data_IF_906031149481
#
_entry.id   IF_906031149481
#
_cell.length_a   1.000
_cell.length_b   1.000
_cell.length_c   1.000
_cell.angle_alpha   90.00
_cell.angle_beta   90.00
_cell.angle_gamma   90.00
#
_symmetry.space_group_name_H-M   'P 1'
#
loop_
_entity.id
_entity.type
_entity.pdbx_description
1 polymer ?
#
# COMPACT_ATOMS: atom_id res chain seq x y z
N UNK A 1 -14.69 -29.20 20.19
CA UNK A 1 -15.24 -27.58 19.30
C UNK A 1 -14.21 -26.43 19.24
N UNK A 2 -13.46 -26.40 18.82
CA UNK A 2 -12.43 -25.10 18.83
C UNK A 2 -12.73 -24.51 17.66
N UNK A 3 -13.81 -22.89 18.12
CA UNK A 3 -14.13 -22.31 16.37
C UNK A 3 -13.07 -21.66 16.31
N UNK A 4 -13.04 -22.23 15.21
CA UNK A 4 -11.46 -20.87 13.95
C UNK A 4 -11.85 -19.61 14.39
N UNK A 5 -10.49 -19.05 14.64
CA UNK A 5 -10.25 -17.39 14.78
C UNK A 5 -10.40 -16.98 13.36
N UNK A 6 -11.76 -16.97 12.70
CA UNK A 6 -10.87 -16.18 11.65
C UNK A 6 -10.81 -14.59 11.40
N UNK A 7 -9.87 -13.88 11.17
CA UNK A 7 -9.33 -12.29 11.06
C UNK A 7 -10.93 -11.71 10.66
N UNK A 8 -11.72 -11.41 11.61
CA UNK A 8 -12.73 -10.64 11.05
C UNK A 8 -12.15 -9.41 10.33
N UNK A 9 -12.52 -9.31 9.16
CA UNK A 9 -12.26 -7.67 8.63
C UNK A 9 -13.05 -6.88 9.26
N UNK A 10 -12.03 -6.08 9.91
CA UNK A 10 -12.48 -4.50 10.56
C UNK A 10 -12.45 -4.02 8.90
N UNK A 11 -13.81 -3.74 8.93
CA UNK A 11 -14.09 -2.24 7.96
C UNK A 11 -13.23 -0.89 7.91
N UNK A 12 -11.96 -0.85 7.57
CA UNK A 12 -11.01 0.08 7.77
C UNK A 12 -10.98 0.19 6.52
N UNK A 13 -11.60 1.59 5.91
CA UNK A 13 -11.15 1.81 4.72
C UNK A 13 -9.87 2.25 4.65
N UNK A 14 -9.01 1.42 3.96
CA UNK A 14 -7.70 1.58 4.08
C UNK A 14 -7.62 2.21 2.68
N UNK A 15 -7.06 3.45 2.73
CA UNK A 15 -7.32 4.38 1.72
C UNK A 15 -5.85 4.33 1.07
N UNK A 16 -5.70 3.73 0.12
CA UNK A 16 -4.54 3.16 -1.27
C UNK A 16 -3.77 4.37 -1.85
N UNK A 17 -2.86 4.89 -1.76
CA UNK A 17 -2.29 5.75 -2.70
C UNK A 17 -1.84 4.72 -3.80
N UNK A 18 -2.28 3.26 -4.42
CA UNK A 18 -2.06 2.33 -5.27
C UNK A 18 -3.41 2.84 -6.09
N UNK A 19 -3.54 2.93 -7.40
CA UNK A 19 -4.44 3.02 -8.19
C UNK A 19 -4.82 2.29 -8.52
N UNK A 20 -5.50 1.13 -8.00
CA UNK A 20 -6.32 -0.37 -8.64
C UNK A 20 -6.86 0.58 -9.43
N UNK A 21 -6.65 -0.04 -11.09
CA UNK A 21 -7.95 0.07 -11.48
C UNK A 21 -9.25 -1.23 -11.91
N UNK A 22 -9.98 -0.71 -11.46
CA UNK A 22 -10.95 -1.36 -10.58
C UNK A 22 -12.25 -1.38 -12.37
N UNK A 23 -12.61 -1.87 -12.87
CA UNK A 23 -13.79 -2.04 -13.57
C UNK A 23 -14.80 -2.73 -13.17
N UNK A 24 -15.60 -1.91 -11.95
CA UNK A 24 -17.43 -2.32 -11.54
C UNK A 24 -17.85 -2.45 -13.08
N UNK A 25 -18.28 -3.35 -13.16
CA UNK A 25 -19.08 -3.70 -15.08
C UNK A 25 -20.45 -3.45 -14.32
N UNK A 26 -21.29 -2.38 -13.99
CA UNK A 26 -22.52 -1.91 -13.57
C UNK A 26 -23.12 -1.94 -15.19
N UNK A 27 -23.94 -2.39 -15.47
CA UNK A 27 -24.98 -2.12 -16.83
C UNK A 27 -25.02 -0.73 -17.18
N UNK A 28 -24.73 -0.74 -18.34
CA UNK A 28 -24.09 0.35 -19.24
C UNK A 28 -25.84 0.68 -19.40
N UNK A 29 -26.41 2.08 -18.78
CA UNK A 29 -27.65 2.47 -18.85
C UNK A 29 -27.09 3.81 -20.13
N UNK A 30 -27.68 3.60 -21.15
CA UNK A 30 -27.53 4.56 -22.41
C UNK A 30 -27.00 6.06 -22.10
N UNK A 31 -26.07 6.40 -23.16
CA UNK A 31 -25.70 7.65 -22.81
C UNK A 31 -26.66 9.27 -22.50
N UNK A 32 -25.55 10.01 -21.61
CA UNK A 32 -26.12 10.95 -21.50
C UNK A 32 -24.49 11.21 -20.44
N UNK A 33 -23.98 12.82 -20.89
CA UNK A 33 -23.26 13.36 -19.84
C UNK A 33 -22.92 13.31 -18.20
N UNK A 34 -22.08 12.05 -17.72
CA UNK A 34 -22.34 11.68 -16.45
C UNK A 34 -21.53 12.50 -16.13
N UNK A 35 -20.73 14.23 -15.90
CA UNK A 35 -20.05 15.20 -15.88
C UNK A 35 -20.64 16.38 -16.03
N UNK A 36 -21.59 17.04 -15.40
CA UNK A 36 -22.21 18.44 -15.12
C UNK A 36 -20.75 19.26 -15.20
N UNK A 37 -20.63 20.09 -15.75
CA UNK A 37 -19.21 21.32 -16.12
C UNK A 37 -18.55 21.23 -14.37
N UNK A 38 -17.46 21.36 -14.57
CA UNK A 38 -16.77 21.47 -12.63
C UNK A 38 -17.50 22.43 -12.26
N UNK A 39 -18.29 23.73 -12.46
CA UNK A 39 -18.94 24.93 -11.86
C UNK A 39 -20.28 23.98 -11.14
N UNK A 40 -20.91 22.99 -11.93
CA UNK A 40 -22.07 22.45 -11.82
C UNK A 40 -21.74 21.49 -10.50
N UNK A 41 -20.58 20.66 -10.79
CA UNK A 41 -20.00 20.17 -9.79
C UNK A 41 -19.60 20.58 -8.22
N UNK A 42 -19.28 21.51 -8.08
CA UNK A 42 -18.87 22.53 -6.80
C UNK A 42 -20.44 23.04 -6.47
N UNK A 43 -21.07 23.67 -7.18
CA UNK A 43 -22.07 24.10 -6.00
C UNK A 43 -23.03 22.83 -5.78
N UNK A 44 -23.22 21.54 -6.35
CA UNK A 44 -23.67 20.24 -5.41
C UNK A 44 -22.59 20.28 -4.39
N UNK A 45 -21.35 20.54 -4.15
CA UNK A 45 -20.28 19.87 -3.13
C UNK A 45 -20.61 20.92 -2.29
N UNK A 46 -21.19 22.43 -2.31
CA UNK A 46 -21.16 23.59 -0.98
C UNK A 46 -22.15 22.51 -0.04
N UNK A 47 -23.61 22.50 0.16
CA UNK A 47 -24.31 21.86 1.11
C UNK A 47 -23.61 21.18 1.67
N UNK A 48 -22.34 19.65 1.27
CA UNK A 48 -21.75 19.01 1.97
C UNK A 48 -20.63 19.21 3.07
N UNK A 49 -20.05 20.42 2.30
CA UNK A 49 -18.91 20.78 2.87
C UNK A 49 -19.64 21.90 4.20
N UNK A 50 -20.76 22.94 3.92
CA UNK A 50 -21.71 23.31 4.97
C UNK A 50 -21.77 22.35 6.45
N UNK A 51 -22.05 20.99 5.94
CA UNK A 51 -22.56 20.28 6.74
C UNK A 51 -21.67 19.35 7.29
N UNK A 52 -20.47 19.29 7.31
CA UNK A 52 -19.11 18.81 7.07
C UNK A 52 -18.35 20.10 8.39
N UNK A 53 -19.18 21.51 8.42
CA UNK A 53 -18.41 22.74 9.28
C UNK A 53 -17.73 23.20 9.02
N UNK A 54 -17.80 23.57 7.22
CA UNK A 54 -16.95 24.34 6.27
C UNK A 54 -17.70 25.75 6.66
N UNK A 55 -16.95 26.71 7.01
CA UNK A 55 -17.88 27.75 6.93
C UNK A 55 -17.73 28.21 5.61
N UNK A 56 -19.52 29.70 5.36
CA UNK A 56 -19.67 29.75 3.77
C UNK A 56 -18.17 31.38 3.39
N UNK A 57 -17.72 31.70 4.58
CA UNK A 57 -16.76 32.49 4.25
C UNK A 57 -15.42 31.77 3.46
N UNK A 58 -15.29 30.59 4.10
CA UNK A 58 -14.36 29.67 3.70
C UNK A 58 -14.47 29.42 2.06
N UNK A 59 -15.46 28.71 2.44
CA UNK A 59 -15.96 28.20 0.69
C UNK A 59 -16.08 29.42 0.06
N UNK A 60 -16.55 30.28 -0.50
CA UNK A 60 -16.91 31.20 -1.21
C UNK A 60 -15.35 31.67 -1.42
N UNK A 61 -14.06 32.50 -0.56
CA UNK A 61 -12.56 32.47 -1.07
C UNK A 61 -12.06 31.11 -1.88
N UNK A 62 -12.10 29.77 -1.33
CA UNK A 62 -11.04 28.71 -1.61
C UNK A 62 -11.98 28.43 -2.96
N UNK A 63 -13.19 28.35 -3.09
CA UNK A 63 -13.89 28.14 -4.54
C UNK A 63 -13.61 29.25 -5.47
N UNK A 64 -13.60 30.23 -5.22
CA UNK A 64 -13.52 31.73 -6.42
C UNK A 64 -12.31 31.15 -7.25
N UNK A 65 -13.03 31.17 -8.46
CA UNK A 65 -11.77 30.99 -9.90
C UNK A 65 -11.11 29.74 -9.78
N UNK A 66 -11.87 28.79 -8.54
CA UNK A 66 -10.77 27.40 -9.11
C UNK A 66 -11.38 26.56 -10.15
N UNK A 67 -9.90 26.13 -11.31
CA UNK A 67 -10.23 25.17 -12.47
C UNK A 67 -10.09 24.32 -11.98
N UNK A 68 -10.31 23.21 -12.80
CA UNK A 68 -9.77 21.84 -13.04
C UNK A 68 -8.31 21.97 -13.33
N UNK A 69 -7.54 20.70 -12.89
CA UNK A 69 -6.25 20.13 -13.18
C UNK A 69 -6.28 19.35 -14.01
N UNK A 70 -6.71 19.74 -15.54
CA UNK A 70 -6.36 18.67 -16.52
C UNK A 70 -5.60 17.49 -17.12
N UNK A 71 -4.26 17.86 -16.33
CA UNK A 71 -2.79 17.93 -16.23
C UNK A 71 -2.76 16.36 -15.76
N UNK A 72 -3.87 15.81 -14.62
CA UNK A 72 -3.53 15.54 -13.53
C UNK A 72 -3.59 13.84 -13.87
N UNK A 73 -2.77 12.56 -13.55
CA UNK A 73 -2.94 10.97 -13.96
C UNK A 73 -4.13 10.86 -13.14
N UNK A 74 -4.62 9.55 -14.08
CA UNK A 74 -5.81 8.59 -13.53
C UNK A 74 -7.36 9.15 -13.60
N UNK A 75 -6.75 10.64 -14.33
CA UNK A 75 -8.69 11.35 -14.63
C UNK A 75 -9.19 10.10 -16.11
N UNK A 76 -10.53 10.53 -15.75
CA UNK A 76 -11.65 9.58 -16.64
C UNK A 76 -11.37 10.05 -17.72
N UNK A 77 -10.93 9.24 -18.94
CA UNK A 77 -10.24 9.74 -20.15
C UNK A 77 -10.87 8.47 -21.22
N UNK A 78 -12.24 7.86 -20.15
CA UNK A 78 -12.53 6.60 -21.15
C UNK A 78 -11.42 5.03 -20.95
N UNK A 79 -11.65 4.33 -21.80
CA UNK A 79 -11.29 2.93 -21.56
C UNK A 79 -9.65 2.83 -21.47
N UNK A 80 -9.06 2.34 -20.57
CA UNK A 80 -7.51 2.44 -20.53
C UNK A 80 -6.94 0.80 -20.37
N UNK A 81 -5.75 0.83 -20.88
CA UNK A 81 -5.15 -0.64 -21.00
C UNK A 81 -4.66 -0.87 -19.63
N UNK A 82 -4.63 -1.86 -18.23
CA UNK A 82 -4.07 -1.65 -17.69
C UNK A 82 -2.47 -1.42 -17.37
N UNK A 83 -1.76 -0.30 -16.48
CA UNK A 83 -0.78 0.16 -16.62
C UNK A 83 0.05 0.38 -15.34
N UNK A 84 1.30 -0.26 -15.24
CA UNK A 84 1.62 0.23 -13.88
C UNK A 84 2.79 1.50 -13.67
N UNK A 85 3.18 2.47 -14.97
CA UNK A 85 3.55 3.42 -15.19
C UNK A 85 3.22 4.56 -14.23
N UNK A 86 4.54 4.29 -13.81
CA UNK A 86 5.01 5.26 -12.60
C UNK A 86 4.83 4.88 -11.06
N UNK A 87 4.88 3.47 -10.75
CA UNK A 87 4.63 2.47 -9.84
C UNK A 87 5.58 1.41 -9.89
N UNK A 88 6.72 1.93 -9.18
CA UNK A 88 7.79 1.00 -9.43
C UNK A 88 7.54 -0.75 -8.90
N UNK A 89 6.78 -0.14 -7.66
CA UNK A 89 6.39 -1.39 -6.73
C UNK A 89 5.43 -2.71 -7.75
N UNK A 90 5.08 -2.15 -8.82
CA UNK A 90 3.73 -3.33 -9.56
C UNK A 90 4.88 -3.28 -11.00
N UNK A 91 6.13 -2.47 -11.33
CA UNK A 91 6.35 -2.46 -13.10
C UNK A 91 8.59 -3.36 -12.63
N UNK A 92 8.79 -2.80 -11.49
CA UNK A 92 9.80 -3.35 -10.99
C UNK A 92 9.42 -5.37 -10.73
N UNK A 93 10.85 -6.16 -11.17
CA UNK A 93 10.99 -7.19 -9.96
C UNK A 93 11.45 -7.20 -8.81
N UNK A 94 11.21 -8.19 -7.77
CA UNK A 94 11.54 -7.61 -6.38
C UNK A 94 12.94 -7.78 -6.04
N UNK A 95 13.98 -7.92 -7.13
CA UNK A 95 15.48 -7.78 -6.86
C UNK A 95 15.77 -5.96 -6.97
N UNK A 96 14.95 -5.74 -8.46
CA UNK A 96 15.54 -4.11 -8.32
C UNK A 96 14.80 -3.47 -7.30
N UNK A 97 13.67 -3.32 -7.48
CA UNK A 97 13.10 -2.74 -6.15
C UNK A 97 13.64 -2.56 -4.77
N UNK A 98 14.21 -4.09 -4.49
CA UNK A 98 14.64 -4.34 -2.99
C UNK A 98 16.15 -4.41 -3.28
N UNK A 99 16.76 -3.93 -3.98
CA UNK A 99 18.19 -3.50 -4.14
C UNK A 99 18.87 -3.39 -3.40
N UNK A 100 19.58 -3.80 -2.44
CA UNK A 100 20.56 -3.01 -1.12
C UNK A 100 21.42 -1.77 -1.83
N UNK A 101 22.37 -1.25 -2.53
CA UNK A 101 22.48 -0.44 -3.38
C UNK A 101 21.43 0.71 -3.18
N UNK A 102 20.60 0.45 -3.86
CA UNK A 102 19.53 1.81 -3.64
C UNK A 102 18.81 1.95 -2.58
N UNK A 103 18.88 0.90 -1.63
CA UNK A 103 18.09 1.40 -0.02
C UNK A 103 19.86 2.07 0.85
N UNK A 104 20.57 1.78 0.88
CA UNK A 104 21.63 1.88 1.29
C UNK A 104 21.95 3.78 1.36
N UNK A 105 21.86 4.52 0.85
CA UNK A 105 21.89 5.85 1.36
C UNK A 105 20.30 6.30 2.21
N UNK A 106 19.39 5.75 1.53
CA UNK A 106 17.72 6.17 1.88
C UNK A 106 18.08 5.32 3.78
N UNK A 107 18.98 4.24 4.21
CA UNK A 107 19.37 3.69 5.40
C UNK A 107 20.22 4.57 5.94
N UNK A 108 20.91 4.54 5.67
CA UNK A 108 22.06 5.44 6.30
C UNK A 108 21.79 6.76 6.90
N UNK A 109 20.70 7.86 6.08
CA UNK A 109 19.92 8.86 6.27
C UNK A 109 19.32 8.65 7.32
N UNK A 110 18.40 7.42 7.05
CA UNK A 110 17.45 7.30 8.41
C UNK A 110 18.13 7.02 9.87
N UNK A 111 18.99 6.52 9.57
CA UNK A 111 19.91 5.66 10.88
C UNK A 111 20.38 7.27 11.93
N UNK A 112 20.97 8.06 10.36
CA UNK A 112 21.05 9.55 11.08
C UNK A 112 19.70 10.21 11.88
N UNK A 113 19.10 10.11 11.44
CA UNK A 113 17.88 10.69 11.88
C UNK A 113 16.88 9.95 12.74
N UNK A 114 17.43 8.60 13.34
CA UNK A 114 17.06 8.07 13.98
C UNK A 114 18.00 8.68 15.36
N UNK A 115 19.42 8.72 15.24
CA UNK A 115 20.22 9.34 16.26
C UNK A 115 19.91 10.79 16.81
N UNK A 116 19.43 11.50 15.97
CA UNK A 116 18.83 13.43 16.25
C UNK A 116 17.60 13.36 16.80
N UNK A 117 16.64 12.01 16.60
CA UNK A 117 15.23 12.51 16.86
C UNK A 117 15.28 11.39 18.27
N UNK A 118 16.01 10.69 19.03
CA UNK A 118 16.05 9.40 19.93
C UNK A 118 15.19 9.63 20.69
N UNK A 119 14.78 10.90 21.34
CA UNK A 119 13.90 10.93 22.72
C UNK A 119 12.63 10.66 22.25
N UNK A 120 12.33 11.72 21.00
CA UNK A 120 10.86 11.54 20.32
C UNK A 120 10.69 10.56 19.81
N UNK A 121 11.12 9.41 19.14
CA UNK A 121 11.42 8.03 18.64
C UNK A 121 10.87 7.08 19.86
N UNK A 122 11.33 7.34 21.05
CA UNK A 122 11.46 6.69 22.23
C UNK A 122 9.87 6.94 23.12
N UNK A 123 9.93 8.35 22.77
CA UNK A 123 8.31 8.61 23.31
C UNK A 123 6.91 8.25 22.23
N UNK A 124 7.28 8.31 21.29
CA UNK A 124 6.53 7.36 19.91
C UNK A 124 6.21 6.05 20.02
N UNK A 125 7.18 5.14 20.41
CA UNK A 125 7.06 4.03 20.83
C UNK A 125 6.60 3.49 22.08
N UNK A 126 6.88 4.43 23.04
CA UNK A 126 6.05 4.26 24.57
C UNK A 126 4.30 4.45 24.43
N UNK A 127 4.30 5.36 23.54
CA UNK A 127 2.52 5.95 23.83
C UNK A 127 2.03 5.07 22.64
N UNK A 128 2.55 4.54 20.91
CA UNK A 128 2.10 4.23 20.23
C UNK A 128 1.95 2.95 20.01
N UNK A 129 3.41 1.87 20.88
CA UNK A 129 3.84 0.86 20.58
C UNK A 129 4.47 0.28 19.64
N UNK A 130 4.63 1.72 18.69
CA UNK A 130 5.13 1.40 17.13
C UNK A 130 6.70 1.79 17.16
N UNK A 131 7.63 0.69 17.30
CA UNK A 131 9.12 1.19 16.58
C UNK A 131 9.31 2.47 15.53
N UNK A 132 9.92 3.42 16.51
CA UNK A 132 10.46 4.32 16.00
C UNK A 132 10.91 4.36 14.37
N UNK A 133 11.73 3.04 13.96
CA UNK A 133 12.21 2.87 13.25
C UNK A 133 11.28 2.56 11.68
N UNK A 134 10.43 1.82 12.26
CA UNK A 134 9.45 1.87 11.27
C UNK A 134 8.16 3.32 10.50
N UNK A 135 8.12 3.72 11.77
CA UNK A 135 7.77 5.22 11.24
C UNK A 135 9.00 6.19 10.43
N UNK A 136 10.11 6.06 10.79
CA UNK A 136 11.34 6.68 9.55
C UNK A 136 11.37 5.88 8.30
N UNK A 137 11.15 4.85 8.73
CA UNK A 137 10.96 4.07 7.14
C UNK A 137 9.71 4.76 6.24
N UNK A 138 8.67 4.42 6.71
CA UNK A 138 7.38 5.43 6.09
C UNK A 138 7.76 6.37 5.13
N UNK A 139 8.65 7.78 6.15
CA UNK A 139 8.64 8.81 6.22
C UNK A 139 9.66 8.83 5.03
N UNK A 140 10.69 7.84 5.16
CA UNK A 140 12.06 7.62 4.42
C UNK A 140 11.72 7.47 2.75
N UNK A 141 10.49 6.53 2.82
CA UNK A 141 9.83 5.78 1.69
C UNK A 141 8.90 6.73 1.17
N UNK A 142 7.97 7.51 1.44
CA UNK A 142 7.11 8.72 1.30
C UNK A 142 7.69 9.94 0.51
N UNK A 143 8.53 10.53 1.24
CA UNK A 143 8.98 11.88 0.90
C UNK A 143 10.38 12.01 0.79
N UNK A 144 11.66 11.03 0.99
CA UNK A 144 12.51 10.85 1.22
C UNK A 144 13.25 11.66 2.21
N UNK A 145 12.44 11.95 3.62
CA UNK A 145 12.88 12.61 4.60
C UNK A 145 12.62 13.98 4.20
N UNK A 146 11.35 13.61 3.63
CA UNK A 146 10.96 15.71 3.51
C UNK A 146 11.52 16.07 1.90
N UNK A 147 12.11 15.38 1.20
CA UNK A 147 13.20 15.76 -0.23
C UNK A 147 11.86 16.34 -0.79
N UNK A 148 10.42 15.48 -0.99
CA UNK A 148 9.94 15.18 -2.19
C UNK A 148 8.14 15.42 -1.03
N UNK A 149 7.32 16.49 -0.83
CA UNK A 149 5.85 15.99 -0.24
C UNK A 149 4.91 16.90 -1.62
N UNK A 150 5.48 16.53 -2.69
CA UNK A 150 4.05 17.23 -3.50
C UNK A 150 4.38 18.41 -4.14
N UNK A 151 4.09 18.42 -5.31
CA UNK A 151 4.50 20.15 -6.46
C UNK A 151 2.80 20.72 -6.53
N UNK A 152 1.49 19.64 -6.44
CA UNK A 152 0.42 20.26 -6.50
C UNK A 152 -0.39 20.83 -6.08
N UNK A 153 -0.76 21.69 -6.05
CA UNK A 153 -2.68 22.48 -5.73
C UNK A 153 -3.25 20.97 -4.86
N UNK A 154 -3.02 20.94 -3.47
CA UNK A 154 -3.75 19.91 -2.71
C UNK A 154 -5.61 20.04 -3.16
N UNK A 155 -5.97 21.55 -2.83
CA UNK A 155 -7.49 21.28 -2.90
C UNK A 155 -7.61 21.32 -3.94
N UNK A 156 -6.97 22.20 -5.42
CA UNK A 156 -7.56 21.56 -6.65
C UNK A 156 -7.25 20.86 -7.25
N UNK A 157 -6.23 19.89 -6.76
CA UNK A 157 -5.99 18.83 -7.26
C UNK A 157 -7.50 17.37 -6.91
N UNK A 158 -7.76 17.41 -5.25
CA UNK A 158 -8.91 16.78 -5.04
C UNK A 158 -10.08 17.20 -5.62
N UNK A 159 -10.24 18.07 -5.39
CA UNK A 159 -11.87 19.16 -6.73
C UNK A 159 -11.48 18.50 -7.76
N UNK A 160 -10.66 18.27 -8.90
CA UNK A 160 -10.65 17.77 -9.69
C UNK A 160 -10.48 16.11 -9.96
N UNK A 161 -9.90 15.63 -9.32
CA UNK A 161 -9.84 14.11 -8.72
C UNK A 161 -11.54 13.92 -8.49
N UNK A 162 -12.14 14.41 -7.47
CA UNK A 162 -13.71 14.32 -7.52
C UNK A 162 -15.00 14.55 -8.59
N UNK A 163 -14.49 15.50 -9.54
CA UNK A 163 -14.62 15.59 -10.47
C UNK A 163 -15.34 14.71 -11.58
N UNK A 164 -13.85 14.46 -12.28
CA UNK A 164 -13.21 13.56 -13.47
C UNK A 164 -12.31 12.15 -12.61
N UNK A 165 -12.11 11.87 -11.99
CA UNK A 165 -11.19 11.13 -11.36
C UNK A 165 -11.88 9.81 -11.06
N UNK A 166 -10.85 8.58 -11.50
CA UNK A 166 -11.93 7.03 -10.98
C UNK A 166 -12.19 6.70 -10.01
N UNK A 167 -12.16 7.19 -9.02
CA UNK A 167 -12.85 7.23 -7.25
C UNK A 167 -13.10 8.58 -7.16
N UNK A 168 -14.13 9.04 -8.03
CA UNK A 168 -15.06 10.27 -7.46
C UNK A 168 -15.49 10.40 -6.29
N UNK A 169 -16.44 9.42 -5.44
CA UNK A 169 -16.75 9.48 -4.23
C UNK A 169 -15.64 9.38 -2.91
N UNK A 170 -14.65 8.72 -3.49
CA UNK A 170 -13.53 8.80 -2.23
C UNK A 170 -12.65 10.16 -2.18
N UNK A 171 -12.51 10.77 -3.46
CA UNK A 171 -12.12 12.15 -3.45
C UNK A 171 -12.99 13.52 -3.54
N UNK A 172 -13.94 12.97 -3.83
CA UNK A 172 -15.60 14.02 -2.78
C UNK A 172 -15.27 13.90 -1.10
N UNK A 173 -14.79 12.95 -0.44
CA UNK A 173 -14.46 13.36 0.77
C UNK A 173 -13.52 13.61 1.01
N UNK A 174 -12.37 13.89 0.04
CA UNK A 174 -10.88 14.29 0.26
C UNK A 174 -11.13 15.74 0.13
N UNK A 175 -11.39 16.18 -0.34
CA UNK A 175 -11.78 17.80 -1.43
C UNK A 175 -12.23 18.25 0.21
N UNK A 176 -13.74 17.62 0.43
CA UNK A 176 -14.44 18.29 1.78
C UNK A 176 -13.77 18.86 2.96
N UNK A 177 -12.87 17.62 3.07
CA UNK A 177 -11.91 17.72 4.30
C UNK A 177 -10.53 18.51 3.95
N UNK A 178 -10.24 18.65 2.73
CA UNK A 178 -8.69 19.47 2.60
C UNK A 178 -9.83 21.16 2.42
N UNK A 179 -11.15 21.37 2.17
CA UNK A 179 -11.90 22.49 2.72
C UNK A 179 -12.01 23.01 4.35
N UNK A 180 -11.77 21.50 5.09
CA UNK A 180 -12.01 21.71 6.75
C UNK A 180 -10.62 21.91 6.97
N UNK A 181 -9.46 21.23 6.65
CA UNK A 181 -8.42 21.93 7.14
C UNK A 181 -7.98 23.41 6.48
N UNK A 182 -8.43 23.95 5.59
CA UNK A 182 -8.44 25.53 5.62
C UNK A 182 -9.42 26.29 6.41
N UNK A 183 -10.21 26.12 6.84
CA UNK A 183 -10.79 26.64 8.00
C UNK A 183 -10.86 26.52 8.99
N UNK A 184 -10.38 25.58 9.74
CA UNK A 184 -9.81 24.92 10.85
C UNK A 184 -8.31 25.56 11.10
N UNK A 185 -7.97 26.40 9.80
CA UNK A 185 -6.28 27.31 9.65
C UNK A 185 -5.57 25.93 10.07
N UNK A 186 -5.68 24.85 9.99
CA UNK A 186 -4.50 23.80 10.27
C UNK A 186 -3.40 24.04 8.78
N UNK A 187 -3.47 24.14 8.08
CA UNK A 187 -2.69 24.62 6.92
C UNK A 187 -2.98 26.02 6.14
N UNK A 188 -2.22 26.39 5.53
CA UNK A 188 -2.79 27.94 4.64
C UNK A 188 -2.80 27.34 3.23
N UNK A 189 -3.92 27.40 1.97
CA UNK A 189 -4.02 27.29 0.91
C UNK A 189 -2.37 27.08 0.15
N UNK A 190 -1.67 28.11 -0.06
CA UNK A 190 -0.13 28.06 -0.44
C UNK A 190 0.80 26.79 -0.10
N UNK A 191 0.35 26.53 1.17
CA UNK A 191 1.50 25.43 2.12
C UNK A 191 0.85 24.11 1.53
N UNK A 192 -0.71 23.50 1.30
CA UNK A 192 -1.34 22.92 1.06
C UNK A 192 -0.92 21.97 -0.11
N UNK A 193 0.40 21.84 -0.58
CA UNK A 193 1.29 20.93 -1.44
C UNK A 193 0.70 19.68 -1.24
N UNK A 194 0.47 18.78 -2.31
CA UNK A 194 0.07 17.32 -2.37
C UNK A 194 0.82 17.02 -3.73
N UNK A 195 0.71 15.22 -3.56
CA UNK A 195 0.75 14.57 -4.57
C UNK A 195 -0.02 14.59 -5.53
N UNK A 196 0.01 14.31 -7.16
CA UNK A 196 -1.13 13.60 -7.52
C UNK A 196 -2.68 13.37 -7.65
N UNK A 197 -2.20 12.66 -6.22
CA UNK A 197 -3.89 11.98 -5.72
C UNK A 197 -3.85 12.97 -4.52
N UNK A 198 -3.58 13.72 -3.90
CA UNK A 198 -3.77 14.63 -2.66
C UNK A 198 -3.22 14.16 -1.72
N UNK A 199 -2.61 13.45 -1.30
CA UNK A 199 -1.57 13.22 -0.46
C UNK A 199 -0.50 13.88 0.23
N UNK A 200 -0.67 14.05 1.23
CA UNK A 200 0.39 15.55 2.03
C UNK A 200 1.17 15.63 2.93
N UNK A 201 2.28 16.54 3.26
CA UNK A 201 2.76 16.37 3.85
C UNK A 201 4.07 15.50 4.22
N UNK A 202 4.77 15.72 5.19
CA UNK A 202 6.27 14.18 5.35
C UNK A 202 5.88 13.15 5.44
N UNK A 203 4.22 12.65 6.15
CA UNK A 203 3.33 11.31 5.80
C UNK A 203 2.50 11.60 4.73
N UNK A 204 2.30 12.08 3.51
CA UNK A 204 1.85 11.37 2.56
C UNK A 204 0.20 11.24 3.21
N UNK A 205 -0.18 11.97 4.04
CA UNK A 205 -1.74 11.53 4.42
C UNK A 205 -2.61 12.23 3.77
N UNK A 206 -3.65 11.59 3.01
CA UNK A 206 -4.86 12.11 2.56
C UNK A 206 -5.78 13.18 4.15
N UNK A 207 -6.24 13.85 3.45
CA UNK A 207 -6.83 15.50 4.79
C UNK A 207 -7.81 14.29 5.77
N UNK A 208 -8.75 13.10 5.43
CA UNK A 208 -9.69 12.74 6.15
C UNK A 208 -8.40 11.81 7.17
N UNK A 209 -7.83 11.11 6.69
CA UNK A 209 -6.85 10.94 7.73
C UNK A 209 -5.72 11.41 8.75
N UNK A 210 -5.59 12.61 7.98
CA UNK A 210 -4.80 13.97 8.99
C UNK A 210 -5.95 13.90 10.15
N UNK A 211 -7.30 14.46 10.06
CA UNK A 211 -8.10 14.07 11.04
C UNK A 211 -8.50 12.87 11.96
N UNK A 212 -7.88 11.72 11.62
CA UNK A 212 -8.08 10.56 12.16
C UNK A 212 -6.50 10.55 12.95
N UNK A 213 -5.89 10.61 12.30
CA UNK A 213 -4.25 10.28 12.97
C UNK A 213 -3.60 11.33 13.32
N UNK A 214 -3.71 12.83 12.93
CA UNK A 214 -2.91 13.51 12.90
C UNK A 214 -2.43 13.87 14.80
N UNK A 215 -0.98 13.68 15.02
CA UNK A 215 -0.67 14.05 16.29
C UNK A 215 0.34 15.54 16.37
N UNK A 216 -0.49 16.10 17.45
CA UNK A 216 0.71 16.96 18.09
C UNK A 216 1.64 16.23 19.08
N UNK A 217 2.93 15.92 18.82
CA UNK A 217 3.63 15.43 19.98
C UNK A 217 4.88 16.33 20.57
N UNK A 218 5.08 17.53 20.72
CA UNK A 218 5.60 18.40 21.19
C UNK A 218 4.47 19.36 21.94
N UNK A 219 3.09 19.12 21.76
CA UNK A 219 1.89 20.18 22.46
C UNK A 219 2.11 21.41 22.23
N UNK A 220 2.49 22.06 21.39
CA UNK A 220 2.04 23.29 20.84
C UNK A 220 1.15 23.82 20.19
N UNK A 221 -0.17 22.84 20.74
CA UNK A 221 -1.67 23.09 20.15
C UNK A 221 -1.67 22.88 18.63
N UNK A 222 -0.60 21.98 18.29
CA UNK A 222 -1.27 21.86 16.05
C UNK A 222 -0.29 20.39 16.18
N UNK A 223 -1.11 19.62 15.28
CA UNK A 223 -0.62 18.38 14.81
C UNK A 223 0.22 18.86 13.12
N UNK A 224 1.49 19.20 13.22
CA UNK A 224 2.00 19.89 12.07
C UNK A 224 2.90 18.83 11.58
N UNK A 225 2.59 17.59 10.37
CA UNK A 225 2.60 16.94 9.28
C UNK A 225 3.27 17.99 8.54
N UNK A 226 3.32 18.53 8.48
CA UNK A 226 4.37 19.67 7.07
C UNK A 226 5.44 20.13 6.99
N UNK A 227 5.66 20.62 8.96
CA UNK A 227 7.33 21.14 9.03
C UNK A 227 8.13 20.25 10.27
N UNK A 228 6.70 20.10 10.72
CA UNK A 228 7.38 19.35 12.32
C UNK A 228 7.63 17.50 12.03
N UNK A 229 9.14 17.09 11.75
CA UNK A 229 9.05 15.43 11.76
C UNK A 229 8.85 15.13 12.90
N UNK A 230 8.78 15.57 14.49
CA UNK A 230 8.29 14.99 15.12
C UNK A 230 6.98 14.53 14.87
N UNK A 231 5.94 15.43 14.83
CA UNK A 231 4.25 15.43 14.62
C UNK A 231 4.29 14.78 13.53
N UNK A 232 4.91 14.44 12.33
CA UNK A 232 4.76 13.80 11.29
C UNK A 232 5.24 11.99 11.84
N UNK A 233 6.49 11.78 12.28
CA UNK A 233 6.47 10.56 12.98
C UNK A 233 5.78 9.89 14.12
N UNK A 234 4.89 10.67 14.79
CA UNK A 234 4.00 10.56 16.00
C UNK A 234 2.68 10.12 14.94
N UNK A 235 2.57 10.73 14.09
CA UNK A 235 1.31 10.83 13.61
C UNK A 235 1.20 9.70 12.14
N UNK A 236 2.14 9.11 11.69
CA UNK A 236 3.12 7.74 11.18
C UNK A 236 2.68 6.53 12.01
N UNK A 237 3.03 6.21 13.19
CA UNK A 237 3.09 5.73 14.44
C UNK A 237 1.34 5.46 14.67
N UNK A 238 0.91 6.82 14.86
CA UNK A 238 -0.60 6.59 15.36
C UNK A 238 -1.58 6.03 14.51
N UNK A 239 -0.92 6.38 13.00
CA UNK A 239 -1.47 5.20 11.80
C UNK A 239 -1.73 4.33 12.23
N UNK A 240 -0.44 3.75 12.41
CA UNK A 240 -0.24 2.19 12.02
C UNK A 240 -1.03 1.78 13.13
N UNK A 241 -0.79 2.22 14.78
CA UNK A 241 -1.55 1.53 16.04
C UNK A 241 -3.07 1.74 15.26
N UNK A 242 -3.82 2.63 15.05
CA UNK A 242 -5.14 2.63 14.73
C UNK A 242 -5.58 1.25 13.38
N UNK A 243 -4.44 0.86 12.82
CA UNK A 243 -4.99 0.11 11.75
C UNK A 243 -4.41 -1.52 12.46
N UNK A 244 -4.15 -1.35 13.74
CA UNK A 244 -3.71 -2.80 14.41
C UNK A 244 -2.26 -2.85 14.46
N UNK A 245 -1.44 -2.37 14.85
CA UNK A 245 0.03 -2.37 14.68
C UNK A 245 -0.02 -3.43 16.45
N UNK A 246 0.51 -4.53 16.23
CA UNK A 246 1.01 -4.82 17.61
C UNK A 246 2.38 -4.76 18.41
N UNK A 247 2.22 -4.04 19.39
CA UNK A 247 3.50 -4.38 20.07
C UNK A 247 4.71 -5.28 19.93
N UNK A 248 5.94 -5.36 19.85
CA UNK A 248 6.52 -6.34 19.72
C UNK A 248 6.73 -7.14 18.98
N UNK A 249 5.56 -7.45 17.72
CA UNK A 249 5.93 -8.64 17.01
C UNK A 249 6.32 -7.82 16.05
N UNK A 250 7.07 -8.44 15.10
CA UNK A 250 8.28 -8.21 14.18
C UNK A 250 6.98 -8.22 12.99
N UNK A 251 7.01 -7.46 11.81
CA UNK A 251 6.26 -7.43 10.58
C UNK A 251 7.03 -8.66 9.63
N UNK A 252 8.00 -9.20 9.63
CA UNK A 252 8.53 -10.33 8.87
C UNK A 252 9.60 -11.28 9.61
N UNK A 253 9.35 -11.85 9.07
CA UNK A 253 10.64 -12.84 9.46
C UNK A 253 11.16 -13.52 8.41
N UNK A 254 12.69 -13.41 7.53
CA UNK A 254 13.31 -13.77 6.61
C UNK A 254 13.44 -15.71 6.96
N UNK A 255 12.93 -16.08 6.11
CA UNK A 255 13.63 -17.88 6.66
C UNK A 255 14.18 -18.72 5.35
N UNK A 256 14.68 -19.20 5.52
CA UNK A 256 15.21 -20.50 4.93
C UNK A 256 14.36 -21.51 4.64
N UNK A 257 13.56 -21.64 3.15
CA UNK A 257 12.72 -22.87 3.08
C UNK A 257 13.33 -24.03 3.40
N UNK A 258 12.74 -25.25 3.08
CA UNK A 258 12.90 -26.55 2.90
C UNK A 258 13.00 -27.18 1.55
N UNK A 259 14.37 -27.50 1.44
CA UNK A 259 14.92 -28.23 0.00
C UNK A 259 13.67 -28.55 -1.06
N UNK A 260 12.50 -29.27 -0.65
CA UNK A 260 11.53 -29.10 -1.02
C UNK A 260 9.91 -28.61 -0.47
N UNK A 261 10.32 -27.22 -0.75
CA UNK A 261 9.42 -26.07 0.08
C UNK A 261 8.39 -26.14 -1.04
N UNK A 262 7.07 -26.26 -0.79
CA UNK A 262 5.70 -25.71 -1.57
C UNK A 262 5.35 -24.66 -1.23
N UNK A 263 5.36 -23.91 -2.53
CA UNK A 263 5.12 -22.84 -2.67
C UNK A 263 3.74 -22.19 -2.97
N UNK A 264 2.80 -23.51 -2.89
CA UNK A 264 1.22 -23.24 -2.77
C UNK A 264 0.83 -23.36 -1.22
N UNK A 265 2.14 -23.24 -0.76
CA UNK A 265 1.82 -23.03 0.89
C UNK A 265 1.71 -21.52 1.58
N UNK A 266 1.45 -20.59 0.41
CA UNK A 266 1.97 -18.74 0.47
C UNK A 266 0.76 -18.18 0.47
N UNK A 267 -0.13 -19.22 1.22
CA UNK A 267 -1.74 -18.65 1.28
C UNK A 267 -1.74 -17.61 2.52
N UNK A 268 -2.38 -16.37 1.67
CA UNK A 268 -2.50 -15.39 3.22
C UNK A 268 -3.47 -15.06 4.20
N UNK A 269 -4.58 -16.35 3.24
CA UNK A 269 -6.13 -16.60 4.25
C UNK A 269 -5.67 -17.75 5.29
N UNK A 270 -4.32 -18.54 5.37
CA UNK A 270 -4.39 -19.90 5.88
C UNK A 270 -3.19 -19.37 6.70
N UNK A 271 -2.71 -18.88 7.85
CA UNK A 271 -1.64 -18.68 8.47
C UNK A 271 -2.17 -19.62 9.10
N UNK A 272 -0.45 -20.13 9.81
CA UNK A 272 -0.15 -21.25 10.46
C UNK A 272 0.75 -21.18 12.01
N UNK A 273 0.74 -21.25 12.70
CA UNK A 273 1.39 -21.26 13.89
C UNK A 273 3.00 -21.55 13.25
N UNK A 274 3.93 -20.66 14.07
CA UNK A 274 5.27 -21.16 14.29
C UNK A 274 5.54 -22.64 13.77
N UNK A 275 5.03 -23.29 15.12
CA UNK A 275 5.61 -24.54 15.39
C UNK A 275 4.99 -25.45 14.33
N UNK A 276 4.41 -25.11 13.15
CA UNK A 276 3.98 -25.71 11.77
C UNK A 276 4.71 -25.43 11.30
N UNK A 277 5.60 -24.93 10.72
CA UNK A 277 6.57 -23.85 9.74
C UNK A 277 7.43 -24.37 10.26
N UNK A 278 8.20 -24.86 11.37
CA UNK A 278 9.71 -25.29 11.68
C UNK A 278 9.54 -26.22 11.56
N UNK A 279 8.12 -26.99 11.85
CA UNK A 279 7.86 -28.74 11.58
C UNK A 279 8.16 -29.27 10.31
N UNK A 280 7.10 -28.39 9.31
CA UNK A 280 7.71 -28.28 8.20
C UNK A 280 9.28 -27.76 7.16
N UNK A 281 10.22 -27.27 8.18
CA UNK A 281 11.35 -27.25 7.74
C UNK A 281 11.86 -25.78 7.52
N UNK A 282 11.23 -25.28 7.71
CA UNK A 282 11.52 -23.50 7.53
C UNK A 282 12.13 -22.94 9.00
N UNK A 283 13.16 -22.27 8.62
CA UNK A 283 14.18 -21.95 9.71
C UNK A 283 14.54 -20.18 9.27
N UNK A 284 14.75 -19.77 10.67
CA UNK A 284 14.86 -18.39 10.36
C UNK A 284 16.65 -17.60 9.99
N UNK A 285 16.45 -16.77 8.85
CA UNK A 285 17.84 -16.99 8.27
C UNK A 285 18.25 -15.96 9.58
N UNK A 286 17.79 -14.68 10.06
CA UNK A 286 18.76 -13.48 10.49
C UNK A 286 17.56 -13.78 12.11
N UNK A 287 18.01 -13.41 13.22
CA UNK A 287 17.34 -12.79 14.27
C UNK A 287 16.75 -14.32 15.05
N UNK A 288 15.70 -13.39 16.30
CA UNK A 288 15.18 -14.81 17.34
C UNK A 288 14.07 -15.68 16.24
N UNK A 289 13.81 -17.07 16.21
CA UNK A 289 12.36 -17.10 16.04
C UNK A 289 11.58 -16.54 16.38
N UNK A 290 10.17 -16.64 15.77
CA UNK A 290 8.97 -16.20 15.97
C UNK A 290 8.82 -16.93 17.63
N UNK A 291 7.80 -16.40 18.08
CA UNK A 291 6.93 -17.12 19.25
C UNK A 291 6.64 -18.14 19.10
N UNK A 292 6.27 -19.42 19.35
CA UNK A 292 5.51 -20.75 19.18
C UNK A 292 4.16 -20.62 18.86
N UNK A 293 3.39 -19.64 19.23
CA UNK A 293 2.05 -19.75 18.64
C UNK A 293 1.37 -18.48 17.58
N UNK A 294 2.96 -17.86 17.05
CA UNK A 294 2.56 -16.72 16.76
C UNK A 294 2.49 -17.09 14.72
N UNK A 295 1.13 -16.91 14.84
CA UNK A 295 0.18 -17.01 13.18
C UNK A 295 0.61 -16.01 12.07
N UNK A 296 1.19 -17.11 11.36
CA UNK A 296 1.89 -16.45 10.01
C UNK A 296 1.55 -17.25 8.93
N UNK A 297 1.88 -16.28 7.77
CA UNK A 297 1.14 -16.64 6.26
C UNK A 297 2.79 -16.83 5.84
N UNK A 298 3.03 -17.55 4.81
CA UNK A 298 4.42 -17.32 4.01
C UNK A 298 4.03 -16.70 2.56
N UNK A 299 5.15 -15.70 2.68
CA UNK A 299 5.58 -14.97 1.54
C UNK A 299 6.56 -15.18 0.27
N UNK A 300 6.59 -15.06 -0.91
CA UNK A 300 7.29 -15.66 -1.61
C UNK A 300 7.06 -14.73 -2.52
N UNK A 301 7.62 -13.44 -2.74
CA UNK A 301 7.95 -12.11 -3.18
C UNK A 301 8.25 -12.53 -5.17
N UNK A 302 9.37 -13.33 -5.24
CA UNK A 302 9.80 -13.85 -6.47
C UNK A 302 9.01 -15.66 -6.38
N UNK A 303 8.23 -15.68 -5.81
CA UNK A 303 8.03 -17.18 -6.46
C UNK A 303 9.18 -18.10 -5.57
N UNK A 304 9.94 -19.08 -5.87
CA UNK A 304 10.93 -20.20 -5.41
C UNK A 304 12.38 -19.44 -5.70
N UNK A 305 11.90 -18.26 -6.61
CA UNK A 305 13.37 -17.48 -7.25
C UNK A 305 14.09 -16.45 -6.04
N UNK A 306 13.68 -16.11 -4.43
CA UNK A 306 14.48 -15.54 -3.78
C UNK A 306 14.24 -15.60 -2.38
N UNK A 307 14.28 -14.75 -1.16
CA UNK A 307 14.07 -15.38 -0.22
C UNK A 307 12.44 -14.97 -0.26
N UNK A 308 12.26 -15.97 1.10
CA UNK A 308 11.19 -16.77 1.55
C UNK A 308 10.81 -15.48 3.10
N UNK A 309 9.80 -15.38 3.36
CA UNK A 309 9.06 -14.52 4.42
C UNK A 309 8.33 -15.39 5.23
N UNK A 310 8.14 -15.41 6.27
CA UNK A 310 7.19 -15.75 7.31
C UNK A 310 6.44 -14.16 7.76
N UNK A 311 5.10 -14.23 7.19
CA UNK A 311 4.57 -12.22 7.77
C UNK A 311 3.62 -12.87 9.10
N UNK A 312 3.50 -11.94 9.83
CA UNK A 312 2.13 -11.75 10.78
C UNK A 312 1.50 -10.84 10.60
N UNK A 313 0.93 -9.92 11.85
CA UNK A 313 -0.23 -9.38 11.96
C UNK A 313 0.31 -7.55 11.61
N UNK A 314 1.81 -7.44 11.73
CA UNK A 314 2.32 -6.14 11.34
C UNK A 314 2.51 -6.19 10.02
N UNK A 315 3.07 -7.19 9.14
CA UNK A 315 2.91 -7.13 8.01
C UNK A 315 1.56 -6.86 7.10
N UNK A 316 0.51 -7.03 7.80
CA UNK A 316 -0.76 -6.44 7.54
C UNK A 316 -1.07 -5.43 7.76
N UNK A 317 -0.65 -4.77 8.88
CA UNK A 317 -0.67 -3.31 9.18
C UNK A 317 -0.43 -2.36 7.95
N UNK A 318 1.01 -2.72 7.84
CA UNK A 318 1.84 -1.92 6.76
C UNK A 318 1.16 -2.07 5.59
N UNK A 319 0.29 -3.17 5.20
CA UNK A 319 -0.40 -3.00 3.77
C UNK A 319 -1.79 -2.01 3.79
N UNK A 320 -2.16 -2.01 4.76
CA UNK A 320 -3.31 -0.73 5.05
C UNK A 320 -2.47 0.61 4.72
N UNK A 321 -1.01 0.86 4.99
CA UNK A 321 -0.87 1.82 4.26
C UNK A 321 -0.24 1.99 2.87
N UNK A 322 0.50 1.22 2.47
CA UNK A 322 0.09 0.40 0.88
C UNK A 322 0.19 -0.91 0.81
N UNK A 323 -0.58 -1.25 -0.56
CA UNK A 323 -1.31 -2.80 -0.32
C UNK A 323 -0.11 -3.38 -1.42
N UNK A 324 1.04 -2.94 -1.61
CA UNK A 324 1.84 -3.77 -2.43
C UNK A 324 2.92 -4.20 -1.48
N UNK A 325 2.72 -5.59 -1.54
CA UNK A 325 3.91 -6.79 -1.10
C UNK A 325 5.58 -6.10 -0.98
N UNK A 326 5.84 -5.44 -1.97
CA UNK A 326 7.28 -4.91 -2.44
C UNK A 326 7.72 -3.63 -1.47
N UNK A 327 6.34 -2.95 -1.72
CA UNK A 327 6.39 -1.61 -0.41
C UNK A 327 6.49 -2.29 0.81
N UNK A 328 5.67 -2.70 1.43
CA UNK A 328 5.74 -3.62 2.30
C UNK A 328 7.29 -4.05 3.03
N UNK A 329 7.64 -4.88 2.48
CA UNK A 329 8.77 -5.88 2.20
C UNK A 329 9.96 -4.47 2.17
N UNK A 330 10.30 -3.39 1.72
CA UNK A 330 10.64 -2.20 1.33
C UNK A 330 10.97 -1.63 2.52
N UNK A 331 9.65 -1.19 3.06
CA UNK A 331 9.46 -0.07 4.45
C UNK A 331 10.23 -1.07 5.62
N UNK A 332 9.64 -2.29 5.73
CA UNK A 332 10.10 -3.19 6.91
C UNK A 332 11.23 -3.73 6.59
N UNK A 333 12.08 -3.52 5.89
CA UNK A 333 13.27 -3.97 5.35
C UNK A 333 14.30 -2.43 5.78
N UNK A 334 13.75 -1.68 5.35
CA UNK A 334 14.43 -0.30 5.36
C UNK A 334 14.29 0.01 7.65
N UNK A 335 13.34 -0.53 8.19
CA UNK A 335 13.44 -0.44 9.22
C UNK A 335 14.29 -0.98 9.76
N UNK A 336 14.77 -2.38 9.85
CA UNK A 336 15.51 -2.93 10.05
C UNK A 336 17.00 -2.92 9.93
N UNK A 337 17.28 -2.20 8.42
CA UNK A 337 17.97 -1.22 8.21
C UNK A 337 18.74 -0.07 8.99
N UNK A 338 18.19 0.48 9.60
CA UNK A 338 17.78 1.97 9.85
C UNK A 338 18.29 1.37 11.79
N UNK A 339 17.60 0.11 12.17
CA UNK A 339 17.83 -0.49 13.06
C UNK A 339 19.30 -0.35 13.77
N UNK A 340 20.14 -0.50 12.20
CA UNK A 340 21.80 -1.75 12.38
C UNK A 340 21.36 -3.00 11.86
N UNK A 341 20.58 -3.55 10.57
CA UNK A 341 20.17 -4.67 9.92
C UNK A 341 21.34 -5.08 8.94
N UNK A 342 21.71 -6.45 8.85
CA UNK A 342 22.09 -6.36 7.43
C UNK A 342 21.21 -6.83 6.28
N UNK A 343 21.54 -7.14 5.21
CA UNK A 343 20.80 -7.41 3.73
C UNK A 343 20.31 -8.85 4.38
N UNK A 344 19.53 -8.93 2.98
CA UNK A 344 18.74 -10.27 3.19
C UNK A 344 19.39 -10.99 3.52
N UNK A 345 19.41 -12.33 3.71
CA UNK A 345 20.24 -13.27 3.73
C UNK A 345 20.64 -14.34 2.49
N UNK A 346 19.17 -14.59 1.95
CA UNK A 346 18.98 -15.10 0.73
C UNK A 346 18.76 -14.08 -0.24
N UNK A 347 19.43 -14.50 -1.51
CA UNK A 347 20.41 -14.03 -2.78
C UNK A 347 18.90 -13.80 -3.67
N UNK A 348 18.37 -12.38 -4.06
CA UNK A 348 17.39 -12.76 -5.24
C UNK A 348 17.96 -12.85 -6.18
N UNK A 349 16.87 -14.06 -7.02
CA UNK A 349 17.26 -14.57 -8.05
C UNK A 349 16.47 -14.08 -9.47
N UNK A 350 16.93 -13.96 -11.01
CA UNK A 350 16.46 -13.73 -11.99
C UNK A 350 15.19 -14.13 -12.33
N UNK A 351 14.52 -13.21 -12.39
CA UNK A 351 12.70 -13.50 -12.91
C UNK A 351 12.32 -12.21 -13.64
N UNK A 352 11.91 -12.50 -14.89
CA UNK A 352 11.11 -11.74 -15.60
C UNK A 352 9.82 -11.24 -14.82
N UNK A 353 9.78 -10.14 -15.18
CA UNK A 353 8.57 -9.29 -14.75
C UNK A 353 7.27 -9.33 -15.55
N UNK A 354 6.29 -9.63 -15.56
CA UNK A 354 4.98 -9.60 -16.85
C UNK A 354 4.60 -8.36 -16.84
N UNK A 355 4.18 -7.59 -17.49
CA UNK A 355 3.53 -6.02 -17.60
C UNK A 355 2.12 -6.45 -17.16
N UNK A 356 1.73 -5.77 -16.77
CA UNK A 356 0.19 -5.26 -16.36
C UNK A 356 -1.05 -6.07 -16.97
N UNK A 357 -0.75 -5.53 -18.44
CA UNK A 357 -1.89 -6.16 -19.34
C UNK A 357 -1.81 -7.60 -19.51
N UNK A 358 -0.50 -8.56 -19.16
CA UNK A 358 -0.37 -9.49 -18.86
C UNK A 358 -0.82 -10.47 -17.90
N UNK A 359 -0.66 -9.72 -16.63
CA UNK A 359 -0.72 -10.42 -15.67
C UNK A 359 -2.28 -10.04 -15.79
N UNK A 360 -2.91 -9.09 -16.00
CA UNK A 360 -4.60 -9.25 -16.00
C UNK A 360 -5.03 -10.04 -16.80
N UNK A 361 -4.28 -10.24 -17.92
CA UNK A 361 -4.99 -11.87 -18.88
C UNK A 361 -4.62 -12.90 -18.15
N UNK A 362 -3.57 -12.90 -17.70
CA UNK A 362 -3.76 -14.34 -16.81
C UNK A 362 -4.73 -14.45 -15.48
N UNK A 363 -4.63 -13.37 -15.15
CA UNK A 363 -6.19 -13.44 -13.79
C UNK A 363 -7.34 -13.90 -14.27
N UNK A 364 -7.89 -13.50 -15.42
CA UNK A 364 -8.91 -13.63 -16.21
C UNK A 364 -9.05 -15.23 -16.64
N UNK A 365 -8.05 -15.71 -17.27
CA UNK A 365 -7.65 -16.95 -17.66
C UNK A 365 -7.70 -17.77 -16.50
N UNK A 366 -6.98 -17.72 -15.25
CA UNK A 366 -6.80 -18.21 -13.80
C UNK A 366 -8.36 -18.47 -13.57
N UNK A 367 -8.87 -17.40 -13.34
CA UNK A 367 -10.81 -16.91 -13.45
C UNK A 367 -11.50 -18.25 -14.06
N UNK A 368 -11.45 -18.37 -14.86
CA UNK A 368 -12.09 -19.29 -15.95
C UNK A 368 -11.20 -20.61 -15.83
N UNK A 369 -10.89 -20.64 -15.52
CA UNK A 369 -10.24 -22.12 -15.01
C UNK A 369 -10.52 -22.34 -13.43
N UNK A 370 -11.35 -21.72 -13.04
CA UNK A 370 -11.84 -21.56 -11.06
C UNK A 370 -10.63 -21.57 -10.57
N UNK A 371 -9.09 -20.85 -10.68
CA UNK A 371 -8.55 -20.99 -10.08
C UNK A 371 -7.65 -19.76 -9.31
N UNK A 372 -9.01 -18.67 -9.85
CA UNK A 372 -8.67 -17.41 -8.94
C UNK A 372 -10.01 -16.12 -9.26
N UNK A 373 -10.38 -16.04 -7.65
CA UNK A 373 -11.57 -15.19 -7.46
C UNK A 373 -11.29 -13.97 -7.33
N UNK A 374 -10.13 -13.48 -6.92
CA UNK A 374 -10.29 -11.86 -6.29
C UNK A 374 -9.79 -11.41 -7.52
N UNK A 375 -9.75 -9.89 -7.77
CA UNK A 375 -9.68 -8.70 -8.55
C UNK A 375 -8.79 -9.01 -9.82
N UNK A 376 -9.38 -8.52 -10.87
CA UNK A 376 -8.72 -8.50 -11.97
C UNK A 376 -7.71 -7.46 -11.96
N UNK A 377 -6.60 -6.92 -11.85
CA UNK A 377 -6.00 -5.86 -10.93
C UNK A 377 -4.83 -5.63 -12.18
N UNK A 378 -4.11 -6.71 -12.19
CA UNK A 378 -2.98 -6.94 -13.04
C UNK A 378 -1.69 -6.77 -12.05
N UNK A 379 -1.97 -7.55 -11.06
CA UNK A 379 -0.84 -7.15 -10.22
C UNK A 379 -0.19 -8.83 -9.39
N UNK A 380 0.87 -9.11 -9.40
CA UNK A 380 1.46 -10.34 -9.21
C UNK A 380 1.64 -10.31 -7.39
N UNK A 381 0.14 -9.87 -7.03
CA UNK A 381 0.33 -10.47 -5.32
C UNK A 381 0.17 -11.47 -4.77
N UNK A 382 -0.19 -11.85 -3.96
CA UNK A 382 0.40 -13.43 -2.81
C UNK A 382 -0.91 -14.31 -3.42
N UNK A 383 -2.44 -13.75 -3.86
CA UNK A 383 -3.01 -14.37 -4.47
C UNK A 383 -3.36 -14.75 -5.68
N UNK A 384 -2.83 -14.30 -6.20
CA UNK A 384 -2.24 -14.05 -8.02
C UNK A 384 -0.73 -15.26 -7.78
N UNK A 385 -0.13 -15.01 -7.18
CA UNK A 385 0.99 -16.37 -7.07
C UNK A 385 0.75 -17.73 -6.50
N UNK A 386 0.01 -17.62 -5.76
CA UNK A 386 -0.57 -18.64 -4.83
C UNK A 386 -1.69 -19.58 -6.31
N UNK A 387 -2.62 -18.83 -7.05
CA UNK A 387 -3.16 -19.11 -8.23
C UNK A 387 -2.33 -20.21 -9.47
N UNK A 388 -1.45 -19.30 -9.42
CA UNK A 388 0.06 -19.75 -10.54
C UNK A 388 0.57 -20.84 -10.29
N UNK A 389 0.65 -21.11 -8.77
CA UNK A 389 1.47 -22.10 -8.20
C UNK A 389 0.24 -23.55 -8.37
N UNK A 390 -0.90 -23.38 -8.06
CA UNK A 390 -1.70 -24.34 -8.20
C UNK A 390 -2.54 -24.85 -9.75
N UNK A 391 -2.08 -24.15 -10.61
CA UNK A 391 -2.07 -24.28 -11.93
C UNK A 391 -0.86 -24.84 -12.34
N UNK A 392 -0.08 -24.36 -12.22
CA UNK A 392 1.97 -25.32 -12.54
C UNK A 392 1.69 -26.85 -11.90
N UNK A 393 1.19 -26.94 -10.61
CA UNK A 393 1.28 -28.15 -9.97
C UNK A 393 0.42 -29.07 -9.94
N UNK A 394 -0.92 -28.60 -10.98
CA UNK A 394 -2.25 -29.35 -11.69
C UNK A 394 -1.70 -29.71 -12.96
N UNK A 395 -1.25 -28.98 -13.35
CA UNK A 395 -0.73 -29.20 -14.72
C UNK A 395 0.24 -30.00 -14.85
N UNK A 396 1.08 -30.15 -13.92
CA UNK A 396 2.76 -30.98 -13.99
C UNK A 396 4.08 -30.22 -14.24
N UNK A 397 3.37 -29.28 -14.50
CA UNK A 397 4.85 -27.90 -14.76
C UNK A 397 5.70 -27.81 -13.05
N UNK A 398 6.63 -27.72 -13.29
CA UNK A 398 7.68 -27.20 -12.46
C UNK A 398 6.80 -26.05 -11.82
N UNK A 399 6.61 -25.91 -10.35
CA UNK A 399 6.55 -25.11 -9.26
C UNK A 399 6.61 -24.43 -8.80
N UNK A 400 6.97 -23.16 -9.25
CA UNK A 400 7.93 -21.89 -8.68
C UNK A 400 7.07 -21.13 -8.46
N UNK A 401 5.30 -20.86 -8.13
CA UNK A 401 5.00 -19.54 -8.58
C UNK A 401 4.89 -18.45 -8.58
N UNK A 402 5.37 -18.75 -10.29
CA UNK A 402 5.94 -17.18 -10.28
C UNK A 402 5.38 -17.26 -11.97
N UNK A 403 4.83 -16.13 -12.37
CA UNK A 403 4.21 -15.80 -13.72
C UNK A 403 5.22 -16.01 -15.05
N UNK A 404 6.00 -17.38 -15.12
CA UNK A 404 7.21 -16.75 -16.19
C UNK A 404 6.67 -16.74 -17.60
N UNK A 405 7.00 -16.40 -18.80
CA UNK A 405 6.60 -16.37 -20.04
C UNK A 405 6.18 -17.72 -20.37
N UNK A 406 6.40 -19.12 -20.10
CA UNK A 406 5.63 -20.57 -20.54
C UNK A 406 4.47 -20.90 -19.57
N UNK A 407 4.36 -20.22 -18.32
CA UNK A 407 3.64 -20.45 -17.34
C UNK A 407 2.37 -19.36 -17.90
N UNK A 408 2.29 -18.39 -18.20
CA UNK A 408 1.49 -17.64 -18.84
C UNK A 408 1.27 -18.09 -20.65
N UNK A 409 1.92 -18.95 -20.97
CA UNK A 409 1.52 -19.34 -22.20
C UNK A 409 0.44 -20.64 -21.78
N UNK A 410 1.05 -21.33 -20.93
CA UNK A 410 0.25 -22.34 -20.79
C UNK A 410 -1.06 -22.22 -19.95
N UNK A 411 -1.55 -21.32 -19.20
CA UNK A 411 -2.64 -20.62 -19.03
C UNK A 411 -3.28 -20.67 -19.93
N UNK A 412 -3.10 -19.32 -20.90
CA UNK A 412 -3.71 -18.68 -21.39
C UNK A 412 -4.52 -20.27 -22.13
N UNK A 413 -3.49 -21.01 -22.78
CA UNK A 413 -3.77 -22.21 -23.59
C UNK A 413 -4.81 -23.36 -22.78
N UNK A 414 -4.98 -23.48 -21.97
CA UNK A 414 -5.95 -24.26 -21.25
C UNK A 414 -7.00 -23.44 -21.17
N UNK A 415 -6.66 -22.02 -20.78
CA UNK A 415 -8.24 -21.61 -20.49
C UNK A 415 -8.98 -21.14 -21.82
N UNK A 416 -8.64 -21.39 -23.24
CA UNK A 416 -9.15 -21.68 -24.39
C UNK A 416 -9.39 -22.83 -24.70
N UNK A 417 -9.21 -23.84 -24.35
CA UNK A 417 -9.75 -25.23 -24.30
C UNK A 417 -10.80 -25.80 -23.39
N UNK A 418 -11.18 -24.96 -22.71
CA UNK A 418 -11.77 -25.21 -21.67
C UNK A 418 -11.66 -26.33 -20.40
N UNK A 419 -10.14 -26.48 -20.68
CA UNK A 419 -9.77 -28.07 -19.64
C UNK A 419 -9.59 -27.17 -18.35
N UNK A 420 -10.19 -27.68 -17.26
CA UNK A 420 -9.99 -27.55 -15.99
C UNK A 420 -9.03 -28.45 -15.80
N UNK A 421 -7.60 -28.00 -15.04
CA UNK A 421 -6.38 -28.61 -15.26
C UNK A 421 -6.60 -29.67 -13.72
#
# INVERSE_FOLDING_TARGET
MARGAGWRRGAGVAMLLAAALVGETRARAAGGDAGGDFASFLVAMRPKALALGVSAATWEREIAGLTPDLSLPNLDRGPRKPSHAGQREFSATPAQYLSDRAMAATAAKGASLAARYRPQLAAIEQRFGVPGEVALAIFGRETGYGANTGKYDGLRTLATQAWNGRRRETFAQEFLYALKMLDDGVVSRPAMKSSWAGAMGLTQMLPSQYYRYGVDLDGNGRADIWTSVPDALASIANHLRGEGWRPGERWAYEVAPPARADCTMADPDAPRPWTQWSAAGYRPENGPAPGRGAQLALLLPAGVHGPGFLVGANYFVLKAYNFSDLYVLYVGHLADRIAGGGSFATPWGKVAQPSAGQLAAMQRDLTRLGLYREKIDGFAGMKTRLAVGAFQKASGLRTDCWPTPETLKAISAAAKQGATP
#
